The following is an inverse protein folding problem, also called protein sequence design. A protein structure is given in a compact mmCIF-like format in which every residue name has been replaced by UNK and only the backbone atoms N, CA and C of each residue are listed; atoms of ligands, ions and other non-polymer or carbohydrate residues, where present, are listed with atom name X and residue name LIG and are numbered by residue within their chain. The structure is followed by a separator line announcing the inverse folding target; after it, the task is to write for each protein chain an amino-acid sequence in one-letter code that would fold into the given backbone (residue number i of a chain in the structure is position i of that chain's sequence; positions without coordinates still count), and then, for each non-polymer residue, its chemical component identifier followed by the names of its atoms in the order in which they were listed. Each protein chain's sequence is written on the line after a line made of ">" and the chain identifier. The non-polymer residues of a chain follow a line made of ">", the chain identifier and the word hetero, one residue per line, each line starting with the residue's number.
data_IF_948614456879
#
_entry.id   IF_948614456879
#
_cell.length_a   1.000
_cell.length_b   1.000
_cell.length_c   1.000
_cell.angle_alpha   90.00
_cell.angle_beta   90.00
_cell.angle_gamma   90.00
#
_symmetry.space_group_name_H-M   'P 1'
#
loop_
_entity.id
_entity.type
_entity.pdbx_description
1 polymer ?
#
# COMPACT_ATOMS: atom_id res chain seq x y z
N UNK A 1 -3.30 -12.51 -29.67
CA UNK A 1 -2.80 -12.76 -28.66
C UNK A 1 -2.77 -12.43 -27.38
N UNK A 2 -2.54 -13.33 -26.82
CA UNK A 2 -3.12 -13.90 -25.26
C UNK A 2 -2.23 -12.93 -24.48
N UNK A 3 -2.40 -11.87 -24.03
CA UNK A 3 -2.08 -11.12 -22.88
C UNK A 3 -2.03 -12.10 -21.26
N UNK A 4 -0.96 -12.75 -21.15
CA UNK A 4 -1.28 -13.26 -19.73
C UNK A 4 -0.79 -12.19 -18.36
N UNK A 5 -1.07 -11.71 -17.87
CA UNK A 5 -1.28 -10.57 -17.00
C UNK A 5 -0.80 -11.56 -15.74
N UNK A 6 0.12 -11.42 -15.15
CA UNK A 6 0.69 -12.37 -13.82
C UNK A 6 1.49 -10.91 -13.26
N UNK A 7 0.59 -11.25 -12.00
CA UNK A 7 0.62 -9.96 -10.62
C UNK A 7 0.88 -10.37 -9.70
N UNK A 8 2.81 -10.21 -9.16
CA UNK A 8 3.31 -10.57 -7.87
C UNK A 8 3.10 -9.90 -6.76
N UNK A 9 2.57 -10.29 -5.63
CA UNK A 9 2.68 -9.40 -4.58
C UNK A 9 3.06 -10.16 -3.13
N UNK A 10 4.21 -9.89 -2.64
CA UNK A 10 5.12 -10.02 -1.80
C UNK A 10 4.36 -9.78 -0.22
N UNK A 11 4.43 -11.52 0.24
CA UNK A 11 3.81 -11.50 1.78
C UNK A 11 5.32 -11.99 2.32
N UNK A 12 5.79 -11.16 3.09
CA UNK A 12 6.94 -11.53 3.83
C UNK A 12 7.65 -12.84 3.80
N UNK A 13 8.73 -12.85 3.58
CA UNK A 13 9.58 -14.33 3.77
C UNK A 13 9.96 -14.78 2.74
N UNK A 14 9.24 -15.29 1.84
CA UNK A 14 9.56 -16.07 0.82
C UNK A 14 9.68 -15.81 -0.37
N UNK A 15 10.35 -15.23 -0.84
CA UNK A 15 10.79 -15.11 -2.59
C UNK A 15 12.47 -15.90 -2.67
N UNK A 16 13.04 -17.40 -2.04
CA UNK A 16 13.89 -17.89 -2.32
C UNK A 16 13.71 -18.77 -3.94
N UNK A 17 12.59 -19.21 -4.07
CA UNK A 17 12.37 -20.06 -5.03
C UNK A 17 11.78 -19.31 -5.64
N UNK A 18 12.44 -19.33 -7.16
CA UNK A 18 11.84 -18.11 -7.89
C UNK A 18 10.94 -19.08 -8.73
N UNK A 19 9.96 -18.07 -9.78
CA UNK A 19 9.07 -17.77 -10.77
C UNK A 19 9.14 -19.38 -12.11
N UNK A 20 10.17 -19.61 -12.15
CA UNK A 20 10.23 -20.72 -12.88
C UNK A 20 9.60 -22.03 -12.75
N UNK A 21 8.81 -22.12 -11.57
CA UNK A 21 8.30 -23.09 -11.15
C UNK A 21 6.59 -23.01 -11.57
N UNK A 22 6.11 -22.10 -11.18
CA UNK A 22 4.76 -21.40 -11.81
C UNK A 22 4.70 -21.42 -13.50
N UNK A 23 5.83 -20.68 -14.07
CA UNK A 23 5.37 -20.16 -15.39
C UNK A 23 5.76 -21.97 -16.36
N UNK A 24 6.26 -22.81 -15.63
CA UNK A 24 6.18 -23.98 -16.31
C UNK A 24 4.96 -25.25 -15.68
N UNK A 25 4.95 -24.80 -14.60
CA UNK A 25 4.01 -25.56 -13.71
C UNK A 25 2.39 -25.28 -15.05
N UNK A 26 2.24 -24.02 -15.08
CA UNK A 26 1.41 -23.61 -15.92
C UNK A 26 1.34 -23.51 -17.15
N UNK A 27 2.30 -24.60 -18.22
CA UNK A 27 2.92 -24.65 -19.47
C UNK A 27 3.48 -23.52 -20.34
N UNK A 28 3.87 -22.51 -19.33
CA UNK A 28 3.72 -21.22 -20.38
C UNK A 28 5.32 -21.34 -21.01
N UNK A 29 6.23 -21.08 -21.78
CA UNK A 29 7.25 -21.38 -22.06
C UNK A 29 7.41 -19.63 -21.89
N UNK A 30 9.16 -19.54 -21.17
CA UNK A 30 9.68 -18.11 -20.93
C UNK A 30 10.04 -17.31 -22.06
N UNK A 31 10.03 -17.57 -23.12
CA UNK A 31 10.05 -16.80 -24.43
C UNK A 31 8.69 -16.20 -24.65
N UNK A 32 7.77 -17.14 -24.20
CA UNK A 32 6.09 -16.24 -24.36
C UNK A 32 5.69 -15.15 -23.34
N UNK A 33 6.55 -15.16 -22.66
CA UNK A 33 6.15 -14.10 -21.06
C UNK A 33 6.82 -12.53 -21.47
N UNK A 34 6.30 -11.87 -22.06
CA UNK A 34 6.34 -10.12 -23.34
C UNK A 34 6.81 -9.53 -21.81
N UNK A 35 6.12 -9.61 -20.63
CA UNK A 35 6.57 -8.56 -19.56
C UNK A 35 6.13 -8.70 -18.56
N UNK A 36 7.23 -8.62 -17.06
CA UNK A 36 6.34 -9.19 -15.67
C UNK A 36 6.53 -7.49 -15.29
N UNK A 37 4.94 -7.14 -14.56
CA UNK A 37 4.94 -5.85 -13.45
C UNK A 37 5.41 -6.37 -12.21
N UNK A 38 6.21 -5.47 -11.54
CA UNK A 38 6.32 -5.45 -10.44
C UNK A 38 6.14 -3.87 -9.25
N UNK A 39 6.13 -4.35 -8.09
CA UNK A 39 6.58 -3.16 -7.28
C UNK A 39 7.57 -2.56 -7.61
N UNK A 40 8.49 -3.31 -8.30
CA UNK A 40 10.09 -2.87 -7.96
C UNK A 40 10.46 -3.15 -6.77
N UNK A 41 10.77 -3.19 -5.73
CA UNK A 41 11.00 -4.27 -4.63
C UNK A 41 12.14 -4.73 -5.26
N UNK A 42 13.81 -3.95 -4.35
CA UNK A 42 14.88 -4.76 -4.84
C UNK A 42 15.38 -6.15 -5.51
N UNK A 43 14.18 -7.08 -4.34
CA UNK A 43 14.87 -8.39 -4.72
C UNK A 43 13.66 -8.86 -5.87
N UNK A 44 12.41 -8.28 -5.61
CA UNK A 44 11.63 -8.91 -6.99
C UNK A 44 12.44 -8.48 -7.97
N UNK A 45 12.52 -7.07 -8.07
CA UNK A 45 12.94 -6.49 -9.38
C UNK A 45 14.36 -7.45 -10.14
N UNK A 46 15.16 -7.97 -9.04
CA UNK A 46 16.52 -8.56 -9.54
C UNK A 46 16.33 -10.26 -10.01
N UNK A 47 15.17 -10.66 -9.10
CA UNK A 47 14.93 -11.46 -9.87
C UNK A 47 14.16 -11.94 -10.73
N UNK A 48 13.58 -10.82 -11.11
CA UNK A 48 12.54 -10.77 -12.61
C UNK A 48 13.52 -10.24 -13.54
N UNK A 49 14.67 -9.76 -13.45
CA UNK A 49 16.05 -9.23 -14.49
C UNK A 49 16.70 -10.52 -14.32
N UNK A 50 17.13 -11.16 -13.28
CA UNK A 50 18.21 -12.85 -13.76
C UNK A 50 17.06 -13.27 -14.81
N UNK A 51 16.27 -13.67 -14.09
CA UNK A 51 14.95 -14.75 -14.59
C UNK A 51 14.43 -14.16 -16.19
N UNK A 52 14.05 -13.55 -16.37
CA UNK A 52 13.47 -12.76 -17.55
C UNK A 52 14.17 -11.44 -18.54
N UNK A 53 15.22 -10.95 -18.17
CA UNK A 53 16.18 -9.99 -18.57
C UNK A 53 15.36 -8.35 -18.06
N UNK A 54 15.99 -7.30 -17.88
CA UNK A 54 15.90 -6.51 -17.93
C UNK A 54 14.88 -5.60 -18.87
N UNK A 55 14.74 -5.97 -19.56
CA UNK A 55 13.83 -5.40 -20.71
C UNK A 55 12.59 -6.13 -20.44
N UNK A 56 12.52 -7.10 -20.15
CA UNK A 56 10.88 -7.49 -19.83
C UNK A 56 10.53 -6.94 -18.01
N UNK A 57 11.43 -5.93 -17.90
CA UNK A 57 10.71 -6.36 -16.42
C UNK A 57 10.06 -4.48 -16.65
N UNK A 58 9.02 -4.27 -16.05
CA UNK A 58 8.01 -3.20 -15.55
C UNK A 58 7.53 -2.73 -14.58
N UNK A 59 7.92 -1.67 -13.94
CA UNK A 59 7.32 -1.20 -13.09
C UNK A 59 6.10 -1.28 -12.63
N UNK A 60 5.37 -1.41 -11.98
CA UNK A 60 3.47 -0.87 -11.27
C UNK A 60 3.45 0.29 -11.01
N UNK A 61 2.87 0.50 -12.37
CA UNK A 61 2.24 2.31 -12.35
C UNK A 61 1.83 2.98 -10.88
N UNK A 62 0.58 1.73 -10.06
CA UNK A 62 0.18 2.01 -9.41
C UNK A 62 0.96 2.28 -7.96
N UNK A 63 2.00 1.56 -8.05
CA UNK A 63 2.71 1.40 -6.92
C UNK A 63 3.97 2.66 -7.27
N UNK A 64 4.37 2.88 -8.43
CA UNK A 64 5.04 4.20 -8.86
C UNK A 64 4.25 5.46 -7.92
N UNK A 65 2.99 5.51 -8.77
CA UNK A 65 2.05 6.92 -8.14
C UNK A 65 2.09 6.85 -6.83
N UNK A 66 2.19 5.87 -5.94
CA UNK A 66 2.15 5.62 -4.02
C UNK A 66 3.24 6.46 -3.78
N UNK A 67 4.04 5.38 -4.44
CA UNK A 67 5.85 6.64 -3.61
C UNK A 67 5.59 8.04 -4.20
N UNK A 68 5.63 8.16 -5.05
CA UNK A 68 5.81 9.62 -5.77
C UNK A 68 4.39 10.45 -4.30
N UNK A 69 3.19 10.32 -4.46
CA UNK A 69 2.33 10.76 -3.62
C UNK A 69 2.92 10.93 -2.00
N UNK A 70 3.24 9.11 -1.50
CA UNK A 70 4.19 9.38 -0.10
C UNK A 70 4.92 10.56 0.18
N UNK A 71 6.39 10.46 -1.07
CA UNK A 71 7.14 11.53 -0.96
C UNK A 71 7.14 12.92 -1.28
N UNK A 72 5.93 12.73 -1.68
CA UNK A 72 5.69 14.59 -1.90
C UNK A 72 4.56 14.81 -0.08
N UNK A 73 4.16 13.78 0.20
CA UNK A 73 3.48 14.19 2.03
C UNK A 73 4.62 14.26 2.91
N UNK A 74 5.69 13.31 2.75
CA UNK A 74 6.69 13.65 3.03
C UNK A 74 7.90 15.04 3.43
N UNK A 75 7.44 15.79 2.27
CA UNK A 75 8.55 16.98 2.06
C UNK A 75 7.32 17.80 2.15
N UNK A 76 6.52 17.53 2.96
CA UNK A 76 5.75 18.56 3.66
C UNK A 76 6.13 19.34 4.96
N UNK A 77 6.86 18.43 5.49
CA UNK A 77 7.57 18.24 6.61
C UNK A 77 8.79 19.54 7.14
N UNK A 78 9.12 20.44 8.16
CA UNK A 78 9.94 21.12 8.26
C UNK A 78 10.92 20.31 9.28
N UNK A 79 11.93 20.73 8.56
CA UNK A 79 13.10 19.87 8.95
C UNK A 79 14.12 20.95 9.82
N UNK A 80 14.27 20.48 11.10
CA UNK A 80 14.97 21.52 12.03
C UNK A 80 16.58 21.34 11.28
N UNK A 81 17.10 22.43 11.43
CA UNK A 81 18.72 22.54 10.91
C UNK A 81 19.68 22.01 11.71
N UNK A 82 19.18 21.90 13.12
CA UNK A 82 20.40 21.85 14.07
C UNK A 82 20.00 20.68 14.58
N UNK A 83 18.66 19.66 14.67
CA UNK A 83 18.44 18.57 14.98
C UNK A 83 18.46 17.56 14.31
N UNK A 84 18.31 18.01 12.70
CA UNK A 84 17.51 17.08 11.89
C UNK A 84 16.54 16.52 12.33
N UNK A 85 15.54 16.94 13.09
CA UNK A 85 14.26 16.68 13.25
C UNK A 85 13.10 17.25 12.34
N UNK A 86 12.21 15.77 11.68
CA UNK A 86 11.23 16.27 10.80
C UNK A 86 10.10 16.48 11.55
N UNK A 87 9.45 17.90 11.50
CA UNK A 87 8.46 18.46 12.66
C UNK A 87 7.30 18.90 11.62
N UNK A 88 6.08 19.08 11.93
CA UNK A 88 5.09 19.91 11.42
C UNK A 88 4.55 18.87 10.20
N UNK A 89 3.69 19.77 8.96
CA UNK A 89 3.25 19.45 8.11
C UNK A 89 2.34 18.28 7.72
N UNK A 90 1.74 17.48 6.70
CA UNK A 90 1.07 17.05 6.50
C UNK A 90 1.14 15.33 7.76
N UNK A 91 2.13 14.99 7.63
CA UNK A 91 2.15 13.58 7.97
C UNK A 91 2.10 13.91 9.80
N UNK A 92 2.33 14.95 10.64
CA UNK A 92 1.91 15.36 11.74
C UNK A 92 0.25 15.42 11.92
N UNK A 93 -0.05 16.24 11.11
CA UNK A 93 -1.56 16.17 10.80
C UNK A 93 -2.24 14.32 10.78
N UNK A 94 -1.73 13.43 10.20
CA UNK A 94 -2.49 11.95 9.76
C UNK A 94 -2.10 11.55 11.27
N UNK A 95 -0.77 12.25 11.41
CA UNK A 95 -0.24 11.30 12.76
C UNK A 95 -1.64 11.53 13.68
N UNK A 96 -2.08 12.77 14.14
CA UNK A 96 -3.09 12.76 15.10
C UNK A 96 -4.56 12.35 14.60
N UNK A 97 -5.24 12.54 13.61
CA UNK A 97 -6.26 11.85 12.87
C UNK A 97 -6.23 10.34 13.12
N UNK A 98 -5.04 9.41 12.84
CA UNK A 98 -4.60 7.55 13.20
C UNK A 98 -4.81 7.56 14.86
N UNK A 99 -4.27 8.91 15.40
CA UNK A 99 -4.45 8.62 17.04
C UNK A 99 -6.35 9.05 17.41
N UNK A 100 -7.00 9.50 16.98
CA UNK A 100 -8.06 9.99 17.27
C UNK A 100 -9.15 8.25 16.71
N UNK A 101 -8.94 8.02 15.52
CA UNK A 101 -9.47 6.58 14.68
C UNK A 101 -9.06 5.36 15.64
N UNK A 102 -7.82 5.25 16.46
CA UNK A 102 -7.33 4.45 16.99
C UNK A 102 -8.20 4.52 18.62
N UNK A 103 -7.90 5.63 19.13
CA UNK A 103 -9.02 5.66 20.04
C UNK A 103 -9.97 5.13 19.98
N UNK A 104 -10.90 5.53 18.98
CA UNK A 104 -12.37 5.48 18.76
C UNK A 104 -12.70 4.05 18.85
N UNK A 105 -11.53 3.04 18.43
CA UNK A 105 -11.77 1.84 18.20
C UNK A 105 -11.38 1.06 19.08
N UNK A 106 -10.64 1.39 19.74
CA UNK A 106 -10.13 0.85 21.06
C UNK A 106 -11.21 1.15 22.13
N UNK A 107 -11.88 2.02 22.13
CA UNK A 107 -13.15 2.53 23.65
C UNK A 107 -14.31 2.20 22.75
N UNK A 108 -14.75 0.97 23.75
CA UNK A 108 -16.04 1.00 23.31
C UNK A 108 -17.20 2.25 23.96
N UNK A 109 -16.81 2.99 24.95
CA UNK A 109 -17.57 4.13 25.24
C UNK A 109 -17.29 4.99 24.33
N UNK A 110 -16.44 5.78 23.96
CA UNK A 110 -15.87 5.99 22.54
C UNK A 110 -17.00 5.98 21.53
N UNK A 111 -16.78 4.99 20.90
CA UNK A 111 -17.57 3.92 20.24
C UNK A 111 -19.07 4.14 20.40
N UNK A 112 -19.28 4.30 21.14
CA UNK A 112 -20.95 4.35 21.39
C UNK A 112 -21.28 5.91 21.10
N UNK A 113 -20.53 6.43 21.87
CA UNK A 113 -20.63 8.15 22.16
C UNK A 113 -20.79 8.29 21.05
N UNK A 114 -20.00 8.49 19.91
CA UNK A 114 -19.80 8.52 18.53
C UNK A 114 -21.75 8.11 17.65
N UNK A 115 -22.00 7.08 17.90
CA UNK A 115 -22.99 6.14 17.53
C UNK A 115 -24.50 7.95 18.53
N UNK A 116 -24.38 7.61 19.41
CA UNK A 116 -25.32 8.56 20.00
C UNK A 116 -25.21 10.13 19.45
N UNK A 117 -23.95 10.81 19.16
CA UNK A 117 -24.01 12.13 18.45
C UNK A 117 -24.58 11.73 17.13
N UNK A 118 -24.58 10.95 16.16
CA UNK A 118 -25.29 10.77 14.77
C UNK A 118 -26.73 10.41 15.02
N UNK A 119 -27.20 9.24 16.08
CA UNK A 119 -28.71 9.43 16.27
C UNK A 119 -28.72 10.76 16.28
N UNK A 120 -28.23 11.39 16.76
CA UNK A 120 -29.13 12.80 17.24
C UNK A 120 -29.10 13.61 16.31
N UNK A 121 -28.60 13.50 15.67
CA UNK A 121 -28.11 14.47 14.12
C UNK A 121 -29.33 13.57 12.83
N UNK A 122 -30.20 13.26 13.26
CA UNK A 122 -30.96 12.29 12.63
C UNK A 122 -30.44 10.62 11.77
N UNK A 123 -29.69 10.55 12.13
CA UNK A 123 -29.05 9.02 10.84
C UNK A 123 -29.78 8.05 11.68
N UNK A 124 -30.42 7.10 10.69
CA UNK A 124 -30.97 5.91 11.45
C UNK A 124 -29.61 4.93 11.65
N UNK A 125 -30.44 4.05 12.70
CA UNK A 125 -29.70 3.15 13.45
C UNK A 125 -29.28 1.94 11.99
N UNK A 126 -28.10 1.76 11.42
CA UNK A 126 -27.71 0.95 10.82
C UNK A 126 -26.66 1.22 9.50
N UNK A 127 -26.96 2.88 9.47
CA UNK A 127 -26.37 3.73 8.49
C UNK A 127 -25.36 4.68 9.62
N UNK A 128 -24.98 4.36 10.69
CA UNK A 128 -23.84 5.16 11.15
C UNK A 128 -22.57 5.14 10.80
N UNK A 129 -22.40 5.93 10.61
CA UNK A 129 -20.86 5.78 10.23
C UNK A 129 -19.44 5.38 11.17
N UNK A 130 -18.65 4.72 10.68
CA UNK A 130 -17.31 3.72 11.12
C UNK A 130 -16.00 4.68 10.75
N UNK A 131 -14.93 4.75 11.57
CA UNK A 131 -13.91 5.53 11.46
C UNK A 131 -13.01 4.37 10.77
N UNK A 132 -12.71 4.49 9.50
CA UNK A 132 -11.78 3.86 8.99
C UNK A 132 -10.00 4.07 8.79
N UNK A 133 -8.78 3.57 9.82
CA UNK A 133 -7.98 3.83 9.90
C UNK A 133 -7.06 3.67 8.16
N UNK A 134 -6.47 4.48 7.97
CA UNK A 134 -5.68 4.60 7.02
C UNK A 134 -4.46 3.67 7.02
N UNK A 135 -4.33 2.79 5.99
CA UNK A 135 -3.18 1.81 5.91
C UNK A 135 -1.86 2.24 4.51
N UNK A 136 -0.98 2.53 4.69
CA UNK A 136 0.19 3.20 3.90
C UNK A 136 0.76 2.49 2.78
N UNK A 137 0.55 0.63 2.95
CA UNK A 137 0.64 -0.08 2.03
C UNK A 137 -0.83 -1.13 0.98
N UNK A 138 -2.15 -0.38 1.20
CA UNK A 138 -3.17 -0.27 0.61
C UNK A 138 -3.72 0.56 -0.15
N UNK A 139 -3.77 1.28 -1.39
CA UNK A 139 -4.25 1.90 -2.42
C UNK A 139 -5.84 1.49 -2.16
N UNK A 140 -6.46 2.48 -1.20
CA UNK A 140 -8.08 2.93 -1.27
C UNK A 140 -8.50 1.69 -1.90
N UNK A 141 -8.41 0.02 -1.31
CA UNK A 141 -9.17 -1.24 -1.53
C UNK A 141 -10.09 -1.85 -0.72
#
# INVERSE_FOLDING_TARGET
>A
MNLHFLSFQPKGDVLREPSNHLVSEWGIEKNNVVAVTTNSGAYIKNAVIDEFGEKRHIACLAHTINLIVEKCISKTQDENATTNVKSGGVPQLLHKIRCIVKYLKKSIKACDELKRVQKSEGMFKGKYRKLILDLPTRWNS
#
